data_IF_938329089357
#
_entry.id   IF_938329089357
#
_cell.length_a   1.000
_cell.length_b   1.000
_cell.length_c   1.000
_cell.angle_alpha   90.00
_cell.angle_beta   90.00
_cell.angle_gamma   90.00
#
_symmetry.space_group_name_H-M   'P 1'
#
loop_
_entity.id
_entity.type
_entity.pdbx_description
1 polymer ?
#
# COMPACT_ATOMS: atom_id res chain seq x y z
N UNK A 1 10.79 8.89 27.99
CA UNK A 1 9.94 8.52 27.54
C UNK A 1 11.04 8.40 25.81
N UNK A 2 11.37 7.11 25.26
CA UNK A 2 12.20 7.03 24.26
C UNK A 2 11.95 7.44 22.71
N UNK A 3 12.03 8.37 21.79
CA UNK A 3 11.76 8.81 20.73
C UNK A 3 11.60 8.30 20.17
N UNK A 4 10.18 8.40 18.57
CA UNK A 4 10.36 7.00 18.09
C UNK A 4 11.57 6.86 17.01
N UNK A 5 11.78 5.79 16.83
CA UNK A 5 13.20 5.52 15.84
C UNK A 5 12.40 5.64 14.67
N UNK A 6 12.89 6.38 13.46
CA UNK A 6 12.85 6.16 12.38
C UNK A 6 12.15 5.34 11.36
N UNK A 7 12.59 4.34 11.89
CA UNK A 7 11.46 3.02 11.44
C UNK A 7 10.28 2.57 12.14
N UNK A 8 10.06 3.53 13.19
CA UNK A 8 7.88 2.87 13.30
C UNK A 8 7.69 3.94 12.82
N UNK A 9 8.13 4.93 12.52
CA UNK A 9 7.48 6.20 11.41
C UNK A 9 7.51 5.97 10.13
N UNK A 10 8.33 5.40 9.74
CA UNK A 10 8.09 4.59 8.19
C UNK A 10 6.98 3.75 8.32
N UNK A 11 7.19 2.51 9.04
CA UNK A 11 6.50 1.62 9.20
C UNK A 11 4.81 2.03 9.67
N UNK A 12 4.72 3.15 10.14
CA UNK A 12 3.27 3.78 9.90
C UNK A 12 2.91 4.70 8.70
N UNK A 13 3.33 5.60 8.71
CA UNK A 13 3.22 5.68 7.53
C UNK A 13 3.29 5.10 5.64
N UNK A 14 4.01 3.73 5.64
CA UNK A 14 3.64 2.58 4.97
C UNK A 14 2.50 1.93 5.24
N UNK A 15 1.63 1.59 6.44
CA UNK A 15 0.17 1.52 6.74
C UNK A 15 -0.71 2.26 6.52
N UNK A 16 -0.25 3.62 6.52
CA UNK A 16 -1.90 4.44 6.50
C UNK A 16 -1.61 4.76 4.85
N UNK A 17 -0.86 4.40 4.01
CA UNK A 17 -0.89 4.85 2.78
C UNK A 17 -1.42 3.16 1.96
N UNK A 18 -0.76 2.12 2.89
CA UNK A 18 -1.92 1.00 1.95
C UNK A 18 -3.51 1.13 2.87
N UNK A 19 -3.61 2.02 3.53
CA UNK A 19 -5.12 2.47 3.97
C UNK A 19 -6.07 3.17 2.75
N UNK A 20 -5.14 4.15 2.19
CA UNK A 20 -5.61 5.13 1.78
C UNK A 20 -5.79 4.29 0.46
N UNK A 21 -5.00 3.72 -0.01
CA UNK A 21 -4.99 3.39 -1.29
C UNK A 21 -5.98 2.12 -1.81
N UNK A 22 -6.78 1.38 -0.19
CA UNK A 22 -7.72 0.41 -0.32
C UNK A 22 -8.98 1.29 -0.19
N UNK A 23 -9.18 2.40 0.30
CA UNK A 23 -10.08 3.26 0.56
C UNK A 23 -10.42 3.94 -1.13
N UNK A 24 -9.47 4.42 -2.08
CA UNK A 24 -9.56 4.79 -2.91
C UNK A 24 -9.81 3.30 -3.72
N UNK A 25 -9.46 2.08 -3.76
CA UNK A 25 -10.02 1.05 -4.33
C UNK A 25 -11.50 0.66 -4.50
N UNK A 26 -11.88 0.46 -3.18
CA UNK A 26 -13.20 0.73 -3.12
C UNK A 26 -14.16 1.72 -3.52
N UNK A 27 -13.83 2.86 -3.27
CA UNK A 27 -14.45 4.10 -4.39
C UNK A 27 -14.73 3.34 -5.78
N UNK A 28 -12.86 3.36 -6.25
CA UNK A 28 -13.09 2.67 -7.64
C UNK A 28 -13.94 1.80 -8.06
N UNK A 29 -14.89 1.07 -7.00
CA UNK A 29 -15.26 -0.46 -7.57
C UNK A 29 -14.34 -1.36 -8.03
N UNK A 30 -13.00 -1.07 -7.78
CA UNK A 30 -12.10 -2.07 -8.31
C UNK A 30 -12.02 -3.85 -7.44
N UNK A 31 -12.38 -3.55 -6.28
CA UNK A 31 -12.67 -4.95 -5.86
C UNK A 31 -11.16 -5.76 -5.43
N UNK A 32 -10.22 -5.08 -5.54
CA UNK A 32 -9.12 -5.47 -4.93
C UNK A 32 -9.23 -5.49 -3.06
N UNK A 33 -9.04 -6.80 -2.74
CA UNK A 33 -9.02 -6.74 -1.26
C UNK A 33 -7.68 -5.92 -0.48
N UNK A 34 -7.18 -5.79 1.07
CA UNK A 34 -5.72 -5.29 1.26
C UNK A 34 -4.93 -6.21 1.20
N UNK A 35 -5.10 -6.94 0.73
CA UNK A 35 -3.93 -8.60 0.88
C UNK A 35 -3.15 -8.51 -0.78
N UNK A 36 -4.23 -8.25 -1.85
CA UNK A 36 -4.06 -7.78 -3.21
C UNK A 36 -3.48 -6.60 -3.15
N UNK A 37 -3.93 -5.27 -2.70
CA UNK A 37 -3.33 -4.02 -3.28
C UNK A 37 -1.75 -4.27 -2.63
N UNK A 38 -1.38 -4.47 -1.33
CA UNK A 38 0.07 -5.11 -1.00
C UNK A 38 0.67 -5.45 -1.68
N UNK A 39 0.22 -6.86 -2.49
CA UNK A 39 0.96 -7.35 -3.59
C UNK A 39 1.22 -6.86 -4.94
N UNK A 40 0.01 -5.98 -5.11
CA UNK A 40 0.38 -5.08 -6.31
C UNK A 40 1.21 -3.78 -6.17
N UNK A 41 1.09 -3.60 -4.61
CA UNK A 41 2.19 -2.51 -4.45
C UNK A 41 3.47 -3.08 -4.24
N UNK A 42 3.70 -4.31 -3.93
CA UNK A 42 5.05 -4.88 -3.92
C UNK A 42 5.73 -5.32 -5.71
N UNK A 43 5.06 -5.48 -6.20
CA UNK A 43 5.12 -6.05 -7.51
C UNK A 43 5.43 -4.56 -8.63
N UNK A 44 4.85 -3.45 -8.13
CA UNK A 44 5.29 -1.98 -8.85
C UNK A 44 6.48 -1.94 -8.30
N UNK A 45 6.86 -1.97 -6.61
CA UNK A 45 8.36 -0.83 -6.39
C UNK A 45 8.92 -2.30 -6.81
N UNK A 46 9.16 -4.01 -7.27
CA UNK A 46 10.09 -4.57 -8.26
C UNK A 46 10.18 -4.41 -9.71
N UNK A 47 9.17 -3.37 -10.09
CA UNK A 47 8.92 -2.94 -11.34
C UNK A 47 8.15 -3.27 -12.37
N UNK A 48 7.01 -4.19 -11.85
CA UNK A 48 6.02 -4.88 -12.82
C UNK A 48 5.43 -3.41 -13.13
N UNK A 49 5.30 -3.56 -14.49
CA UNK A 49 4.29 -2.37 -15.32
C UNK A 49 2.95 -2.59 -14.62
N UNK A 50 2.27 -1.72 -13.50
CA UNK A 50 0.79 -1.59 -13.09
C UNK A 50 -0.36 -2.00 -14.39
N UNK A 51 -0.27 -1.81 -15.65
CA UNK A 51 -0.64 -2.21 -16.81
C UNK A 51 -1.07 -3.10 -16.94
N UNK A 52 -0.04 -4.21 -16.95
CA UNK A 52 0.31 -5.53 -17.24
C UNK A 52 -0.33 -5.92 -16.11
N UNK A 53 -1.08 -5.57 -14.86
CA UNK A 53 -1.16 -5.79 -13.61
C UNK A 53 -2.64 -6.21 -13.78
N UNK A 54 -3.41 -5.05 -14.24
CA UNK A 54 -4.64 -4.53 -14.26
C UNK A 54 -5.21 -5.56 -15.09
#
# INVERSE_FOLDING_TARGET
MPAPTDGETKRRAARETVDILHEISTILNTNLDRQALSYCISLIENGVNPEALA
#
